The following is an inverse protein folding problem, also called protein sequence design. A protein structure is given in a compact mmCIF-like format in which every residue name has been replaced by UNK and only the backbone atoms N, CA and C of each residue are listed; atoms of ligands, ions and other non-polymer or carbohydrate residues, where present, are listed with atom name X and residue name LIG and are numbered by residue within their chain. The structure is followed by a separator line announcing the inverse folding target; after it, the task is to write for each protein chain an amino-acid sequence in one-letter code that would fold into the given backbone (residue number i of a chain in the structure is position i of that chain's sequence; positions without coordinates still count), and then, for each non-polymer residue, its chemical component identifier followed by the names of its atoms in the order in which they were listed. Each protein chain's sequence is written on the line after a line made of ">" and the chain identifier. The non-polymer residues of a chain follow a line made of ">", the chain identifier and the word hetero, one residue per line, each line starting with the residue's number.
data_IF_198458046253
#
_entry.id   IF_198458046253
#
_cell.length_a   1.000
_cell.length_b   1.000
_cell.length_c   1.000
_cell.angle_alpha   90.00
_cell.angle_beta   90.00
_cell.angle_gamma   90.00
#
_symmetry.space_group_name_H-M   'P 1'
#
loop_
_entity.id
_entity.type
_entity.pdbx_description
1 polymer ?
#
# COMPACT_ATOMS: atom_id res chain seq x y z
N UNK A 1 -0.42 29.33 -64.02
CA UNK A 1 0.38 29.41 -66.01
C UNK A 1 1.71 28.64 -66.00
N UNK A 2 1.71 28.26 -66.31
CA UNK A 2 3.04 27.42 -67.29
C UNK A 2 4.22 26.88 -66.10
N UNK A 3 4.80 25.44 -66.10
CA UNK A 3 5.48 24.79 -66.61
C UNK A 3 6.72 25.38 -67.44
N UNK A 4 7.71 24.37 -67.16
CA UNK A 4 7.81 23.10 -66.83
C UNK A 4 9.35 22.24 -66.85
N UNK A 5 9.34 21.34 -66.58
CA UNK A 5 10.65 20.48 -66.92
C UNK A 5 12.12 20.82 -67.37
N UNK A 6 13.06 20.36 -66.44
CA UNK A 6 14.41 19.21 -66.90
C UNK A 6 15.25 18.31 -66.01
N UNK A 7 15.88 17.77 -66.35
CA UNK A 7 16.44 16.53 -65.74
C UNK A 7 17.92 16.58 -66.05
N UNK A 8 18.83 15.92 -65.00
CA UNK A 8 19.63 14.75 -64.80
C UNK A 8 20.26 14.21 -63.65
N UNK A 9 21.22 13.18 -63.43
CA UNK A 9 21.72 12.50 -62.36
C UNK A 9 23.78 12.13 -62.89
N UNK A 10 24.08 12.55 -61.50
CA UNK A 10 25.19 11.54 -62.09
C UNK A 10 26.87 11.75 -61.61
N UNK A 11 27.75 11.77 -60.64
CA UNK A 11 28.15 10.69 -60.12
C UNK A 11 29.00 9.90 -59.82
N UNK A 12 29.80 9.14 -59.04
CA UNK A 12 31.60 8.92 -58.92
C UNK A 12 32.84 9.55 -59.04
N UNK A 13 34.17 9.26 -58.78
CA UNK A 13 34.50 7.99 -58.73
C UNK A 13 36.03 8.77 -57.69
N UNK A 14 36.24 7.00 -57.08
CA UNK A 14 37.65 7.30 -56.38
C UNK A 14 38.85 6.62 -56.97
N UNK A 15 40.32 7.37 -56.43
CA UNK A 15 41.28 6.77 -56.70
C UNK A 15 42.18 6.77 -55.19
N UNK A 16 43.78 6.63 -55.34
CA UNK A 16 44.52 5.25 -55.76
C UNK A 16 45.63 5.32 -54.60
N UNK A 17 46.47 4.17 -54.58
CA UNK A 17 47.69 3.76 -53.61
C UNK A 17 49.05 4.33 -53.99
N UNK A 18 49.60 4.34 -52.87
CA UNK A 18 51.41 4.88 -53.26
C UNK A 18 52.11 3.83 -52.24
N UNK A 19 53.39 3.66 -52.55
CA UNK A 19 54.42 2.84 -51.74
C UNK A 19 55.67 3.57 -51.46
N UNK A 20 55.89 2.69 -49.62
CA UNK A 20 57.16 2.44 -49.06
C UNK A 20 58.60 2.81 -49.65
N UNK A 21 59.31 2.94 -48.58
CA UNK A 21 60.79 2.77 -48.39
C UNK A 21 61.31 2.98 -47.16
N UNK A 22 62.35 2.05 -46.91
CA UNK A 22 63.21 1.73 -45.93
C UNK A 22 63.79 2.60 -44.61
N UNK A 23 63.63 1.86 -43.35
CA UNK A 23 65.01 1.36 -42.58
C UNK A 23 64.93 0.73 -41.26
N UNK A 24 66.17 0.19 -40.76
CA UNK A 24 66.39 -0.85 -40.03
C UNK A 24 67.74 -0.71 -39.65
N UNK A 25 68.25 -0.81 -37.98
CA UNK A 25 67.77 -2.20 -37.35
C UNK A 25 67.23 -1.94 -35.89
N UNK A 26 68.00 -2.29 -34.94
CA UNK A 26 68.29 -3.14 -34.12
C UNK A 26 67.26 -4.16 -33.32
N UNK A 27 67.94 -4.99 -32.25
CA UNK A 27 67.62 -5.62 -31.42
C UNK A 27 68.23 -5.80 -29.85
N UNK A 28 66.97 -6.01 -28.96
CA UNK A 28 68.00 -6.10 -27.42
C UNK A 28 66.77 -6.59 -26.81
N UNK A 29 67.16 -7.66 -25.93
CA UNK A 29 66.27 -9.12 -25.31
C UNK A 29 65.67 -8.21 -23.63
N UNK A 30 64.31 -8.94 -23.78
CA UNK A 30 63.45 -9.03 -22.60
C UNK A 30 62.83 -10.33 -21.98
N UNK A 31 62.63 -10.74 -21.16
CA UNK A 31 62.90 -12.25 -20.49
C UNK A 31 61.02 -12.23 -20.66
N UNK A 32 60.74 -13.85 -20.61
CA UNK A 32 59.84 -14.64 -20.48
C UNK A 32 59.64 -14.61 -19.03
N UNK A 33 57.66 -14.39 -18.79
CA UNK A 33 57.18 -14.60 -17.62
C UNK A 33 56.12 -15.40 -18.13
N UNK A 34 55.84 -16.52 -17.44
CA UNK A 34 54.41 -17.30 -17.62
C UNK A 34 53.14 -16.71 -17.16
N UNK A 35 52.10 -16.05 -18.06
CA UNK A 35 50.72 -15.76 -17.67
C UNK A 35 50.11 -16.80 -17.74
N UNK A 36 49.38 -17.25 -15.95
CA UNK A 36 48.58 -18.65 -16.48
C UNK A 36 47.36 -18.00 -17.17
N UNK A 37 46.66 -19.04 -17.95
CA UNK A 37 45.28 -19.46 -18.63
C UNK A 37 44.10 -19.58 -17.10
N UNK A 38 43.81 -17.46 -16.31
CA UNK A 38 42.23 -17.88 -15.24
C UNK A 38 41.52 -18.22 -16.84
N UNK A 39 40.44 -19.14 -16.11
CA UNK A 39 39.54 -19.08 -16.82
C UNK A 39 38.71 -17.82 -16.68
N UNK A 40 37.87 -17.75 -17.91
CA UNK A 40 36.91 -16.98 -17.85
C UNK A 40 35.55 -17.34 -17.48
N UNK A 41 35.74 -17.67 -15.64
CA UNK A 41 34.64 -18.03 -15.40
C UNK A 41 33.67 -17.10 -15.59
N UNK A 42 32.11 -17.74 -16.81
CA UNK A 42 30.95 -16.41 -17.29
C UNK A 42 30.22 -16.38 -15.37
N UNK A 43 30.65 -15.19 -14.95
CA UNK A 43 29.53 -14.65 -13.98
C UNK A 43 27.92 -14.49 -14.40
N UNK A 44 27.62 -15.92 -14.39
CA UNK A 44 26.02 -15.86 -14.99
C UNK A 44 25.52 -15.71 -13.39
N UNK A 45 24.76 -14.10 -13.42
CA UNK A 45 24.42 -13.81 -12.55
C UNK A 45 23.08 -14.80 -12.18
N UNK A 46 22.97 -15.47 -11.12
CA UNK A 46 21.75 -16.23 -10.71
C UNK A 46 20.60 -15.22 -10.90
N UNK A 47 19.42 -15.46 -11.04
CA UNK A 47 18.38 -14.60 -10.60
C UNK A 47 18.20 -14.76 -9.07
N UNK A 48 18.05 -13.45 -8.39
CA UNK A 48 18.02 -13.46 -7.15
C UNK A 48 16.60 -13.94 -6.61
N UNK A 49 16.45 -15.14 -5.89
CA UNK A 49 15.72 -15.76 -5.34
C UNK A 49 14.58 -15.07 -4.96
N UNK A 50 13.05 -15.48 -5.54
CA UNK A 50 11.96 -14.29 -5.34
C UNK A 50 11.52 -14.64 -3.90
N UNK A 51 11.97 -15.40 -3.04
CA UNK A 51 11.15 -15.87 -1.45
C UNK A 51 12.78 -15.32 -0.78
N UNK A 52 12.51 -14.26 0.35
CA UNK A 52 12.74 -13.83 1.99
C UNK A 52 12.04 -15.72 2.61
N UNK A 53 13.39 -16.66 2.72
CA UNK A 53 12.64 -17.94 2.88
C UNK A 53 12.70 -17.65 4.75
N UNK A 54 12.34 -16.60 5.68
CA UNK A 54 12.15 -17.05 6.91
C UNK A 54 11.45 -18.05 7.27
N UNK A 55 12.18 -19.06 7.36
CA UNK A 55 11.82 -20.54 7.95
C UNK A 55 12.40 -20.11 9.53
N UNK A 56 11.09 -19.77 10.31
CA UNK A 56 11.45 -19.74 11.80
C UNK A 56 9.94 -20.37 12.41
N UNK A 57 10.62 -22.07 12.62
CA UNK A 57 9.95 -23.19 13.88
C UNK A 57 8.71 -22.49 14.10
N UNK A 58 9.22 -21.03 14.78
CA UNK A 58 8.03 -20.99 15.73
C UNK A 58 6.24 -20.38 15.05
N UNK A 59 6.36 -20.02 13.63
CA UNK A 59 5.63 -19.37 13.17
C UNK A 59 4.88 -20.31 11.87
N UNK A 60 5.40 -21.95 11.81
CA UNK A 60 5.20 -22.54 11.12
C UNK A 60 5.59 -22.62 9.95
N UNK A 61 6.61 -22.96 9.61
CA UNK A 61 7.10 -23.01 8.14
C UNK A 61 6.72 -22.25 7.03
N UNK A 62 6.28 -21.10 7.55
CA UNK A 62 5.41 -19.55 6.01
C UNK A 62 6.85 -19.24 5.93
N UNK A 63 6.93 -19.53 4.52
CA UNK A 63 7.67 -18.78 3.86
C UNK A 63 7.02 -17.07 3.16
N UNK A 64 8.00 -16.30 2.86
CA UNK A 64 7.76 -15.14 2.78
C UNK A 64 8.04 -15.26 1.20
N UNK A 65 6.97 -14.78 0.43
CA UNK A 65 7.30 -14.18 -1.17
C UNK A 65 7.85 -12.92 -1.27
N UNK A 66 8.60 -12.62 -1.82
CA UNK A 66 9.26 -11.11 -1.98
C UNK A 66 8.47 -10.78 -3.49
N UNK A 67 8.02 -9.61 -3.75
CA UNK A 67 7.19 -8.84 -4.61
C UNK A 67 8.50 -8.38 -5.54
N UNK A 68 8.83 -9.52 -6.06
CA UNK A 68 9.76 -9.36 -7.64
C UNK A 68 9.01 -8.34 -8.71
N UNK A 69 9.53 -7.55 -9.85
CA UNK A 69 9.03 -6.74 -10.82
C UNK A 69 8.08 -7.50 -11.55
N UNK A 70 8.43 -8.85 -11.78
CA UNK A 70 7.36 -9.80 -12.83
C UNK A 70 5.82 -10.34 -11.81
N UNK A 71 6.53 -10.18 -10.25
CA UNK A 71 4.94 -10.76 -9.60
C UNK A 71 4.07 -9.16 -9.13
N UNK A 72 4.76 -7.92 -9.14
CA UNK A 72 4.70 -6.74 -9.26
C UNK A 72 3.88 -6.65 -10.47
N UNK A 73 3.92 -6.89 -11.71
CA UNK A 73 3.26 -6.69 -12.87
C UNK A 73 1.66 -7.35 -12.99
N UNK A 74 1.76 -8.65 -12.30
CA UNK A 74 0.93 -9.75 -12.37
C UNK A 74 -0.28 -9.04 -10.76
N UNK A 75 0.19 -8.63 -9.90
CA UNK A 75 -0.27 -7.52 -8.78
C UNK A 75 -1.22 -6.49 -9.43
N UNK A 76 -0.62 -5.86 -10.56
CA UNK A 76 -0.92 -4.29 -10.82
C UNK A 76 -2.38 -4.73 -12.47
N UNK A 77 -1.86 -5.88 -12.79
CA UNK A 77 -2.83 -6.10 -13.75
C UNK A 77 -4.49 -6.95 -13.19
N UNK A 78 -4.01 -7.40 -12.09
CA UNK A 78 -5.29 -7.11 -11.38
C UNK A 78 -6.03 -6.08 -10.87
N UNK A 79 -5.54 -4.74 -10.79
CA UNK A 79 -6.17 -3.75 -10.12
C UNK A 79 -6.88 -3.07 -11.42
N UNK A 80 -8.17 -2.58 -10.62
CA UNK A 80 -9.42 -2.09 -11.04
C UNK A 80 -9.80 -0.37 -11.37
N UNK A 81 -8.02 -0.10 -11.85
CA UNK A 81 -7.70 1.57 -12.00
C UNK A 81 -8.96 1.92 -12.12
N UNK A 82 -9.39 2.46 -12.18
CA UNK A 82 -10.89 3.86 -12.81
C UNK A 82 -9.83 5.00 -14.10
N UNK A 83 -10.42 5.00 -15.26
CA UNK A 83 -9.72 5.86 -16.40
C UNK A 83 -9.39 6.99 -15.86
N UNK A 84 -9.87 7.68 -15.23
CA UNK A 84 -10.10 9.04 -14.91
C UNK A 84 -8.42 9.03 -14.18
N UNK A 85 -8.25 8.12 -13.25
CA UNK A 85 -7.29 7.91 -12.19
C UNK A 85 -5.62 7.65 -13.16
N UNK A 86 -6.01 6.70 -14.22
CA UNK A 86 -5.33 6.24 -15.09
C UNK A 86 -4.42 7.29 -15.87
N UNK A 87 -5.70 8.40 -16.22
CA UNK A 87 -5.34 9.44 -17.15
C UNK A 87 -4.76 10.76 -15.87
N UNK A 88 -4.53 10.75 -14.87
CA UNK A 88 -3.70 11.76 -13.81
C UNK A 88 -2.39 11.04 -13.27
N UNK A 89 -2.11 9.47 -13.60
CA UNK A 89 -0.72 8.67 -13.41
C UNK A 89 -0.08 9.04 -15.12
N UNK A 90 -0.79 8.53 -15.79
CA UNK A 90 -0.22 9.37 -17.06
C UNK A 90 0.41 10.63 -17.14
N UNK A 91 -0.15 11.79 -16.63
CA UNK A 91 0.27 12.75 -16.81
C UNK A 91 1.29 12.92 -15.62
N UNK A 92 1.29 12.72 -14.30
CA UNK A 92 1.70 12.42 -13.40
C UNK A 92 3.04 12.31 -13.50
N UNK A 93 3.23 11.29 -14.11
CA UNK A 93 4.38 10.62 -14.63
C UNK A 93 5.63 11.19 -15.83
N UNK A 94 4.97 12.37 -15.80
CA UNK A 94 6.20 13.39 -16.81
C UNK A 94 6.33 14.51 -15.79
N UNK A 95 6.00 14.70 -14.79
CA UNK A 95 6.01 15.81 -14.17
C UNK A 95 6.86 15.49 -13.16
N UNK A 96 7.62 16.61 -12.32
CA UNK A 96 8.92 16.50 -11.28
C UNK A 96 8.70 16.05 -10.19
N UNK A 97 9.18 14.89 -9.46
CA UNK A 97 8.01 14.16 -8.39
C UNK A 97 7.60 13.34 -8.93
N UNK A 98 7.28 12.59 -9.84
CA UNK A 98 6.02 11.67 -9.87
C UNK A 98 6.64 10.14 -9.01
N UNK A 99 7.47 9.94 -8.91
CA UNK A 99 7.60 9.06 -7.93
C UNK A 99 6.89 9.13 -6.71
N UNK A 100 6.34 10.20 -5.98
CA UNK A 100 5.50 10.90 -4.93
C UNK A 100 4.35 10.20 -4.74
N UNK A 101 3.84 9.51 -6.31
CA UNK A 101 2.67 9.20 -6.41
C UNK A 101 2.55 7.91 -5.90
N UNK A 102 1.14 7.61 -5.46
CA UNK A 102 0.72 6.19 -4.50
C UNK A 102 0.27 5.18 -6.03
N UNK A 103 0.64 4.03 -5.31
CA UNK A 103 0.60 2.98 -6.66
C UNK A 103 -1.00 2.67 -6.71
N UNK A 104 -1.64 2.60 -8.03
CA UNK A 104 -2.66 1.84 -8.19
C UNK A 104 -3.48 0.85 -7.37
N UNK A 105 -2.50 -0.01 -6.84
CA UNK A 105 -2.47 -1.06 -5.81
C UNK A 105 -3.16 -0.46 -4.58
N UNK A 106 -2.07 0.39 -3.83
CA UNK A 106 -2.29 1.28 -2.71
C UNK A 106 -3.30 2.21 -2.99
N UNK A 107 -4.00 2.70 -3.93
CA UNK A 107 -5.34 3.86 -4.35
C UNK A 107 -6.42 2.65 -4.54
N UNK A 108 -6.46 1.66 -4.82
CA UNK A 108 -7.52 0.50 -4.20
C UNK A 108 -7.60 0.26 -3.40
N UNK A 109 -6.40 0.00 -2.21
CA UNK A 109 -6.67 -0.42 -1.19
C UNK A 109 -7.56 0.72 -0.49
N UNK A 110 -6.52 1.85 -0.41
CA UNK A 110 -7.55 3.72 0.02
C UNK A 110 -8.92 3.50 0.23
N UNK A 111 -8.87 3.23 -1.39
CA UNK A 111 -10.88 3.25 -1.36
C UNK A 111 -11.66 2.04 -0.84
N UNK A 112 -10.91 1.22 -0.94
CA UNK A 112 -11.70 -0.04 0.00
C UNK A 112 -11.51 -0.03 1.48
N UNK A 113 -10.87 0.86 1.81
CA UNK A 113 -10.86 1.24 3.38
C UNK A 113 -12.30 2.50 3.43
N UNK A 114 -11.65 3.21 2.94
CA UNK A 114 -13.13 4.29 3.26
C UNK A 114 -14.57 3.61 2.57
N UNK A 115 -14.25 2.38 1.87
CA UNK A 115 -15.98 1.87 1.44
C UNK A 115 -15.72 0.85 2.38
N UNK A 116 -15.62 0.21 3.45
CA UNK A 116 -15.63 -0.83 4.62
C UNK A 116 -15.72 0.15 5.66
N UNK A 117 -15.56 1.43 5.83
CA UNK A 117 -15.78 2.22 6.88
C UNK A 117 -17.38 2.22 6.88
N UNK A 118 -17.23 2.74 5.39
CA UNK A 118 -18.77 3.54 5.06
C UNK A 118 -19.08 5.48 5.45
N UNK A 119 -17.07 5.86 5.01
CA UNK A 119 -17.23 7.04 5.27
C UNK A 119 -17.47 8.17 4.77
N UNK A 120 -18.07 9.12 5.37
CA UNK A 120 -18.79 9.95 4.77
C UNK A 120 -17.56 11.11 4.95
N UNK A 121 -16.67 11.51 6.08
CA UNK A 121 -15.65 12.79 6.38
C UNK A 121 -14.34 12.11 6.60
N UNK A 122 -13.47 12.50 5.12
CA UNK A 122 -12.10 11.97 5.33
C UNK A 122 -11.11 13.37 5.10
N UNK A 123 -9.79 12.86 5.16
CA UNK A 123 -8.67 14.01 5.47
C UNK A 123 -7.47 13.09 4.66
N UNK A 124 -6.89 14.17 3.51
CA UNK A 124 -5.25 14.05 3.26
C UNK A 124 -4.73 14.81 3.64
N UNK A 125 -3.62 14.52 3.57
CA UNK A 125 -1.92 15.40 4.34
C UNK A 125 -1.21 14.95 3.59
N UNK A 126 -0.90 15.64 2.64
CA UNK A 126 -0.14 15.92 1.31
C UNK A 126 -1.03 15.10 0.21
N UNK A 127 -1.14 15.84 -0.46
CA UNK A 127 -1.65 15.36 -2.20
C UNK A 127 -1.07 15.14 -3.16
N UNK A 128 -0.40 16.11 -3.33
CA UNK A 128 0.55 15.72 -4.41
C UNK A 128 -0.33 16.66 -5.59
N UNK A 129 -0.81 15.42 -6.67
CA UNK A 129 -1.25 16.01 -8.08
C UNK A 129 -2.81 15.22 -7.74
N UNK A 130 -3.02 14.83 -6.41
CA UNK A 130 -4.18 14.45 -6.17
C UNK A 130 -4.89 12.83 -6.61
N UNK A 131 -3.56 11.69 -6.47
CA UNK A 131 -4.33 10.42 -7.22
C UNK A 131 -5.21 9.64 -6.03
N UNK A 132 -4.15 9.47 -4.99
CA UNK A 132 -4.87 9.08 -3.63
C UNK A 132 -6.35 9.63 -2.87
N UNK A 133 -6.46 11.29 -2.89
CA UNK A 133 -7.29 11.93 -3.13
C UNK A 133 -8.50 11.59 -4.12
N UNK A 134 -8.55 11.47 -5.18
CA UNK A 134 -9.20 11.20 -6.16
C UNK A 134 -9.91 10.27 -6.12
N UNK A 135 -8.81 9.00 -5.73
CA UNK A 135 -9.43 7.38 -5.54
C UNK A 135 -10.46 7.56 -4.16
N UNK A 136 -10.06 8.18 -3.38
CA UNK A 136 -11.29 8.24 -2.22
C UNK A 136 -12.39 9.31 -2.43
N UNK A 137 -12.16 10.18 -3.15
CA UNK A 137 -13.47 11.19 -3.60
C UNK A 137 -14.35 10.58 -4.78
N UNK A 138 -13.54 9.44 -5.51
CA UNK A 138 -14.60 8.57 -6.54
C UNK A 138 -15.68 7.50 -5.39
N UNK A 139 -15.68 7.24 -4.56
CA UNK A 139 -15.93 6.32 -3.66
C UNK A 139 -16.70 6.91 -2.37
N UNK A 140 -16.63 8.13 -1.96
CA UNK A 140 -17.52 8.98 -1.29
C UNK A 140 -18.78 8.85 -1.62
N UNK A 141 -20.11 8.76 -0.90
CA UNK A 141 -21.07 9.18 -1.25
C UNK A 141 -21.40 11.04 -1.38
N UNK A 142 -22.81 11.17 -2.28
CA UNK A 142 -22.74 12.63 -2.77
C UNK A 142 -22.71 13.61 -1.19
N UNK A 143 -22.85 13.26 -0.26
CA UNK A 143 -23.03 14.18 1.05
C UNK A 143 -21.71 14.40 1.85
N UNK A 144 -20.79 13.19 0.86
CA UNK A 144 -19.33 12.78 1.36
C UNK A 144 -18.09 14.27 1.49
N UNK A 145 -17.33 14.69 2.47
CA UNK A 145 -16.45 15.58 1.92
C UNK A 145 -14.58 14.85 2.54
N UNK A 146 -13.43 15.41 1.64
CA UNK A 146 -12.52 15.23 1.61
C UNK A 146 -11.73 16.42 1.78
N UNK A 147 -11.06 16.80 3.06
CA UNK A 147 -10.50 17.92 3.66
C UNK A 147 -9.25 17.57 2.42
N UNK A 148 -8.32 18.19 1.45
CA UNK A 148 -7.06 17.90 0.56
C UNK A 148 -6.01 18.71 0.99
N UNK A 149 -5.32 18.64 2.06
CA UNK A 149 -4.17 19.50 2.78
C UNK A 149 -2.90 19.39 1.70
N UNK A 150 -2.23 20.80 1.26
CA UNK A 150 -1.45 20.53 0.07
C UNK A 150 -0.97 21.77 0.45
N UNK A 151 0.64 22.04 -0.13
CA UNK A 151 1.25 23.53 0.19
C UNK A 151 1.82 23.93 -1.32
N UNK A 152 2.09 23.02 -2.39
CA UNK A 152 2.21 23.23 -3.44
C UNK A 152 1.25 23.71 -4.36
N UNK A 153 1.58 24.76 -4.93
CA UNK A 153 0.09 25.05 -5.77
C UNK A 153 0.40 24.44 -7.25
N UNK A 154 1.12 23.99 -7.71
CA UNK A 154 1.44 23.48 -9.07
C UNK A 154 0.83 22.29 -9.10
N UNK A 155 1.02 21.39 -8.37
CA UNK A 155 0.66 19.94 -7.94
C UNK A 155 -0.84 20.38 -7.90
N UNK A 156 -1.37 21.44 -6.96
CA UNK A 156 -2.25 21.11 -6.45
C UNK A 156 -3.56 21.85 -7.54
N UNK A 157 -2.82 22.25 -8.51
CA UNK A 157 -3.66 22.88 -9.55
C UNK A 157 -3.91 21.65 -10.71
N UNK A 158 -3.02 20.53 -10.81
CA UNK A 158 -3.54 19.37 -11.31
C UNK A 158 -4.35 18.18 -10.93
N UNK A 159 -4.27 18.11 -9.51
CA UNK A 159 -5.21 18.05 -8.66
C UNK A 159 -6.69 18.25 -8.59
N UNK A 160 -6.87 19.58 -8.23
CA UNK A 160 -8.44 20.45 -8.89
C UNK A 160 -8.81 19.76 -10.32
N UNK A 161 -7.81 19.90 -11.14
CA UNK A 161 -8.99 20.08 -12.71
C UNK A 161 -9.24 18.58 -12.97
N UNK A 162 -8.64 17.39 -11.86
CA UNK A 162 -9.08 15.99 -12.20
C UNK A 162 -10.13 16.08 -11.36
N UNK A 163 -10.09 16.78 -10.29
CA UNK A 163 -11.41 16.25 -9.39
C UNK A 163 -12.35 17.15 -10.24
N UNK A 164 -12.73 18.59 -10.84
CA UNK A 164 -13.55 18.60 -11.88
C UNK A 164 -13.63 17.59 -13.31
N UNK A 165 -12.77 16.82 -13.55
CA UNK A 165 -12.94 16.16 -14.84
C UNK A 165 -13.54 15.03 -14.46
N UNK A 166 -13.42 14.70 -13.19
CA UNK A 166 -13.57 13.34 -12.30
C UNK A 166 -15.69 13.82 -12.18
N UNK A 167 -16.09 14.99 -11.91
CA UNK A 167 -17.07 15.69 -11.44
C UNK A 167 -17.11 15.42 -10.06
N UNK A 168 -15.79 15.28 -8.72
CA UNK A 168 -16.07 15.17 -7.52
C UNK A 168 -15.72 16.23 -6.79
N UNK A 169 -15.36 17.87 -7.36
CA UNK A 169 -14.97 18.43 -6.65
C UNK A 169 -15.39 19.02 -5.93
N UNK A 170 -17.21 18.98 -5.89
CA UNK A 170 -18.01 19.31 -4.87
C UNK A 170 -18.02 18.66 -3.06
N UNK A 171 -16.92 17.19 -3.20
CA UNK A 171 -16.82 16.47 -2.08
C UNK A 171 -15.34 17.04 -1.86
N UNK A 172 -14.41 18.02 -2.63
CA UNK A 172 -13.31 18.18 -1.98
C UNK A 172 -12.76 19.31 -1.45
N UNK A 173 -12.34 19.71 -0.19
CA UNK A 173 -12.25 20.75 0.30
C UNK A 173 -10.85 21.14 0.04
N UNK A 174 -10.35 21.97 -0.42
CA UNK A 174 -8.98 21.82 -0.54
C UNK A 174 -8.68 22.86 0.30
N UNK A 175 -7.43 22.63 1.39
CA UNK A 175 -6.30 23.34 2.41
C UNK A 175 -5.19 23.43 1.57
N UNK A 176 -4.48 24.54 0.97
CA UNK A 176 -3.81 25.19 0.83
C UNK A 176 -2.90 25.52 1.54
N UNK A 177 -1.53 25.38 2.00
CA UNK A 177 -1.07 25.81 3.27
C UNK A 177 0.03 24.91 3.85
N UNK A 178 0.33 24.71 4.98
CA UNK A 178 0.39 23.63 5.72
C UNK A 178 -0.33 22.68 6.39
N UNK A 179 -0.24 21.51 6.23
CA UNK A 179 -1.48 21.04 6.59
C UNK A 179 -1.63 20.76 8.23
N UNK A 180 -0.48 21.26 9.05
CA UNK A 180 -0.54 21.08 10.31
C UNK A 180 -1.10 22.78 11.09
N UNK A 181 -1.19 23.46 10.77
CA UNK A 181 -2.40 24.42 10.82
C UNK A 181 -3.65 24.77 10.11
N UNK A 182 -3.59 23.77 9.27
CA UNK A 182 -4.83 23.53 8.77
C UNK A 182 -5.82 22.37 9.75
N UNK A 183 -4.98 21.41 10.19
CA UNK A 183 -5.61 20.83 10.96
C UNK A 183 -5.76 21.33 12.33
N UNK A 184 -5.06 22.10 13.03
CA UNK A 184 -5.10 23.11 14.17
C UNK A 184 -6.23 24.34 14.10
N UNK A 185 -6.50 24.57 12.56
CA UNK A 185 -7.95 25.51 12.55
C UNK A 185 -9.14 24.16 12.33
N UNK A 186 -9.24 23.66 12.08
CA UNK A 186 -10.55 22.51 11.88
C UNK A 186 -10.35 22.38 13.64
N UNK A 187 -9.23 21.87 14.58
CA UNK A 187 -9.77 21.22 15.75
C UNK A 187 -10.12 22.62 16.38
N UNK A 188 -9.43 23.79 16.20
CA UNK A 188 -10.08 25.68 16.91
C UNK A 188 -11.77 25.53 16.52
N UNK A 189 -12.02 25.50 15.11
CA UNK A 189 -13.46 25.18 14.68
C UNK A 189 -14.29 24.36 15.44
N UNK A 190 -14.27 23.29 16.22
CA UNK A 190 -14.82 22.29 17.57
C UNK A 190 -14.94 21.17 16.10
N UNK A 191 -14.16 20.61 15.35
CA UNK A 191 -14.34 19.81 13.64
C UNK A 191 -13.27 18.76 14.74
N UNK A 192 -13.39 18.47 15.89
CA UNK A 192 -13.10 16.99 16.60
C UNK A 192 -14.08 16.28 16.90
N UNK A 193 -13.59 14.99 16.33
CA UNK A 193 -13.99 13.57 16.70
C UNK A 193 -14.87 13.06 15.27
N UNK A 194 -14.63 14.51 14.92
CA UNK A 194 -15.67 14.68 13.15
C UNK A 194 -15.47 13.52 11.75
N UNK A 195 -14.37 12.76 11.97
CA UNK A 195 -14.18 12.66 10.36
C UNK A 195 -13.88 10.74 10.56
N UNK A 196 -14.37 10.03 9.59
CA UNK A 196 -14.13 8.46 9.82
C UNK A 196 -12.45 8.32 9.37
N UNK A 197 -11.79 8.72 8.47
CA UNK A 197 -11.09 8.38 7.81
C UNK A 197 -9.64 9.82 7.83
N UNK A 198 -8.75 8.99 7.59
CA UNK A 198 -7.15 10.09 7.18
C UNK A 198 -5.77 9.96 6.51
N UNK A 199 -5.78 10.11 5.33
CA UNK A 199 -4.72 9.60 5.08
C UNK A 199 -3.34 10.54 4.89
N UNK A 200 -2.22 10.32 5.51
CA UNK A 200 -1.06 10.99 5.06
C UNK A 200 0.43 10.21 4.28
N UNK A 201 0.63 11.08 3.81
CA UNK A 201 1.86 11.34 2.67
C UNK A 201 2.25 12.25 2.72
N UNK A 202 3.06 13.03 3.84
CA UNK A 202 3.79 13.82 3.77
C UNK A 202 5.58 14.16 4.12
N UNK A 203 5.40 15.23 4.98
CA UNK A 203 7.01 15.32 5.60
C UNK A 203 6.76 13.85 6.33
N UNK A 204 7.88 13.06 6.27
CA UNK A 204 7.90 11.85 7.46
C UNK A 204 8.26 12.61 8.77
N UNK A 205 8.98 14.09 8.71
CA UNK A 205 9.42 14.54 9.94
C UNK A 205 8.88 14.50 10.86
N UNK A 206 7.46 15.36 10.58
CA UNK A 206 5.82 15.89 11.07
C UNK A 206 4.89 14.90 11.04
N UNK A 207 5.31 13.34 11.28
CA UNK A 207 4.59 12.34 11.30
C UNK A 207 3.84 12.18 12.75
N UNK A 208 4.88 12.30 14.03
CA UNK A 208 4.02 12.73 15.37
C UNK A 208 3.00 13.71 15.46
N UNK A 209 3.31 15.04 14.31
CA UNK A 209 2.36 15.56 14.92
C UNK A 209 1.54 15.98 14.08
N UNK A 210 1.52 15.63 13.05
CA UNK A 210 0.33 14.72 12.17
C UNK A 210 -0.87 13.79 12.87
N UNK A 211 0.00 12.82 13.16
CA UNK A 211 -0.64 11.88 14.06
C UNK A 211 -1.33 12.35 15.02
N UNK A 212 -0.87 13.03 16.49
CA UNK A 212 -1.63 13.51 17.83
C UNK A 212 -2.94 14.96 16.68
N UNK A 213 -2.57 15.06 16.07
CA UNK A 213 -3.85 16.06 15.11
C UNK A 213 -4.40 15.53 15.19
N UNK A 214 -4.65 14.43 14.23
CA UNK A 214 -5.35 13.76 13.21
C UNK A 214 -6.26 12.73 14.32
N UNK A 215 -5.38 12.45 15.53
CA UNK A 215 -6.40 11.81 16.41
C UNK A 215 -7.07 12.26 17.24
N UNK A 216 -7.32 13.77 17.29
CA UNK A 216 -8.43 14.61 17.50
C UNK A 216 -9.42 14.82 17.10
N UNK A 217 -9.13 14.93 15.48
CA UNK A 217 -9.91 15.25 14.07
C UNK A 217 -10.59 13.86 13.90
N UNK A 218 -9.92 12.85 14.63
CA UNK A 218 -10.67 11.54 13.74
C UNK A 218 -11.68 10.40 14.96
N UNK A 219 -12.67 10.29 14.71
CA UNK A 219 -13.63 9.38 15.68
C UNK A 219 -13.11 8.84 16.21
N UNK A 220 -13.68 7.87 17.51
CA UNK A 220 -13.84 6.36 17.62
C UNK A 220 -13.90 5.36 17.01
N UNK A 221 -13.61 4.64 16.49
CA UNK A 221 -13.78 3.67 15.52
C UNK A 221 -13.27 3.57 13.83
N UNK A 222 -12.84 5.10 13.67
CA UNK A 222 -12.04 5.78 12.76
C UNK A 222 -10.66 5.42 12.37
N UNK A 223 -10.28 5.74 10.98
CA UNK A 223 -8.78 5.21 10.83
C UNK A 223 -8.28 6.00 10.34
N UNK A 224 -6.47 5.95 10.74
CA UNK A 224 -5.75 7.25 10.40
C UNK A 224 -4.41 5.90 9.36
N UNK A 225 -4.52 6.18 8.12
CA UNK A 225 -3.19 5.77 7.23
C UNK A 225 -2.06 6.48 7.19
N UNK A 226 -0.63 6.25 7.83
CA UNK A 226 0.79 6.49 7.80
C UNK A 226 1.40 5.90 6.81
N UNK A 227 1.62 6.38 5.61
CA UNK A 227 2.18 5.38 4.24
C UNK A 227 4.12 5.87 4.22
N UNK A 228 4.55 4.61 3.57
CA UNK A 228 5.94 5.09 3.78
C UNK A 228 6.90 4.83 5.30
N UNK A 229 6.16 4.04 5.76
CA UNK A 229 6.81 3.90 7.57
C UNK A 229 8.03 2.75 7.55
N UNK A 230 8.06 2.13 6.76
CA UNK A 230 9.13 1.24 6.36
C UNK A 230 10.04 1.76 5.59
N UNK A 231 9.94 3.14 5.03
CA UNK A 231 11.06 3.72 4.64
C UNK A 231 12.30 3.26 3.45
N UNK A 232 12.00 2.53 2.85
CA UNK A 232 12.68 2.01 1.69
C UNK A 232 13.80 0.76 2.14
N UNK A 233 12.83 0.59 3.30
CA UNK A 233 13.53 -0.74 4.26
C UNK A 233 14.86 0.03 5.48
N UNK A 234 15.01 1.06 5.33
CA UNK A 234 16.21 1.85 5.31
C UNK A 234 15.94 1.69 7.34
N UNK A 235 14.46 1.91 7.88
CA UNK A 235 14.29 1.72 9.26
C UNK A 235 15.04 0.31 9.82
N UNK A 236 14.90 -0.93 9.00
CA UNK A 236 15.73 -1.84 10.06
C UNK A 236 17.07 -2.59 9.82
N UNK A 237 17.91 -1.12 9.19
CA UNK A 237 19.39 -0.79 9.00
C UNK A 237 19.63 -0.01 10.08
N UNK A 238 20.46 -0.58 11.30
CA UNK A 238 20.63 0.18 12.36
C UNK A 238 21.88 1.28 12.05
N UNK A 239 22.68 1.56 10.74
CA UNK A 239 23.66 2.28 10.34
C UNK A 239 23.05 2.78 9.02
N UNK A 240 22.10 3.44 9.28
CA UNK A 240 20.82 4.46 8.53
C UNK A 240 20.72 4.91 9.65
N UNK A 241 21.26 6.75 9.46
CA UNK A 241 20.66 7.55 10.40
C UNK A 241 20.27 8.88 10.22
N UNK A 242 19.79 8.61 8.89
CA UNK A 242 18.84 10.38 8.70
C UNK A 242 18.00 10.69 9.07
N UNK A 243 17.53 12.06 9.53
CA UNK A 243 16.84 12.71 9.97
C UNK A 243 15.20 11.91 10.00
N UNK A 244 14.85 11.58 8.72
CA UNK A 244 13.81 11.03 8.15
C UNK A 244 13.54 9.81 8.83
N UNK A 245 14.64 8.65 8.53
CA UNK A 245 15.31 7.05 9.07
C UNK A 245 14.47 7.83 11.14
N UNK A 246 14.83 8.35 11.16
CA UNK A 246 15.06 8.56 12.72
C UNK A 246 13.71 9.14 13.21
N UNK A 247 12.86 9.91 12.77
CA UNK A 247 11.99 10.25 12.47
C UNK A 247 10.50 9.19 12.66
N UNK A 248 10.45 8.23 11.62
CA UNK A 248 9.67 7.40 11.33
C UNK A 248 10.41 6.03 12.57
N UNK A 249 11.57 5.70 12.94
CA UNK A 249 11.67 5.17 14.12
C UNK A 249 11.19 5.48 15.17
N UNK A 250 11.18 6.04 15.76
CA UNK A 250 10.68 7.29 16.69
C UNK A 250 9.00 7.35 16.74
N UNK A 251 8.55 7.26 15.92
CA UNK A 251 7.12 7.31 15.71
C UNK A 251 6.44 5.56 15.89
N UNK A 252 6.89 5.17 14.90
CA UNK A 252 6.90 3.33 14.70
C UNK A 252 6.89 2.99 16.25
N UNK A 253 8.30 3.49 17.09
CA UNK A 253 8.35 3.27 18.57
C UNK A 253 6.91 3.54 19.43
N UNK A 254 7.07 4.52 19.75
CA UNK A 254 5.85 5.57 20.22
C UNK A 254 4.56 4.78 20.12
N UNK A 255 3.78 4.15 18.54
CA UNK A 255 2.78 3.80 18.54
C UNK A 255 2.38 3.07 18.74
N UNK A 256 3.58 1.57 18.99
CA UNK A 256 3.62 0.47 19.85
C UNK A 256 2.88 0.26 20.87
N UNK A 257 3.51 1.62 21.43
CA UNK A 257 3.19 1.35 23.31
C UNK A 257 1.41 2.55 23.57
N UNK A 258 1.25 2.55 22.26
CA UNK A 258 -0.17 3.65 22.33
C UNK A 258 -1.49 2.78 22.38
N UNK A 259 -2.11 3.01 23.57
CA UNK A 259 -3.08 2.32 24.06
C UNK A 259 -4.57 3.22 23.26
N UNK A 260 -4.28 3.79 22.90
CA UNK A 260 -5.15 4.90 21.77
C UNK A 260 -5.73 4.59 21.03
N UNK A 261 -5.28 3.58 20.09
CA UNK A 261 -5.05 2.71 18.96
C UNK A 261 -4.98 1.42 19.23
N UNK A 262 -5.39 0.92 17.44
CA UNK A 262 -5.12 -0.36 17.45
C UNK A 262 -4.20 -0.09 16.27
N UNK A 263 -3.26 -1.30 15.70
CA UNK A 263 -2.12 -1.07 14.37
C UNK A 263 -2.44 -2.29 13.31
N UNK A 264 -2.36 -2.04 12.31
CA UNK A 264 -1.97 -2.99 11.40
C UNK A 264 -0.62 -3.06 10.69
N UNK A 265 0.70 -2.93 10.00
CA UNK A 265 1.52 -2.37 9.44
C UNK A 265 1.61 -3.46 8.22
N UNK A 266 1.50 -3.02 6.99
CA UNK A 266 1.09 -3.63 6.19
C UNK A 266 2.39 -3.31 5.03
N UNK A 267 3.08 -4.38 4.12
CA UNK A 267 4.14 -4.59 3.32
C UNK A 267 3.29 -4.49 2.36
N UNK A 268 2.66 -3.11 1.58
CA UNK A 268 2.70 -2.68 0.01
C UNK A 268 4.11 -2.47 -0.36
N UNK A 269 3.98 -2.87 -2.29
CA UNK A 269 5.13 -2.04 -2.50
C UNK A 269 4.64 -1.01 -3.78
N UNK A 270 6.22 -0.39 -4.54
CA UNK A 270 5.77 0.11 -5.64
C UNK A 270 6.87 -0.22 -6.57
N UNK A 271 6.68 -0.49 -8.02
CA UNK A 271 7.39 -0.44 -9.14
C UNK A 271 8.08 0.96 -9.06
N UNK A 272 9.02 1.49 -8.16
CA UNK A 272 10.25 1.77 -9.09
C UNK A 272 11.27 1.72 -8.10
N UNK A 273 13.12 1.87 -8.30
CA UNK A 273 14.00 0.98 -7.98
C UNK A 273 14.48 0.73 -6.74
N UNK A 274 14.03 -0.42 -6.36
CA UNK A 274 14.29 -1.01 -4.90
C UNK A 274 13.16 -0.40 -3.92
N UNK A 275 12.22 0.61 -3.80
CA UNK A 275 11.44 1.13 -3.30
C UNK A 275 10.44 0.51 -3.04
N UNK A 276 10.36 0.46 -1.43
CA UNK A 276 9.37 -0.74 -0.98
C UNK A 276 8.60 0.60 -0.12
N UNK A 277 7.01 1.21 -0.73
CA UNK A 277 6.84 2.17 0.41
C UNK A 277 5.45 1.21 1.30
N UNK A 278 5.22 1.02 2.20
CA UNK A 278 4.72 0.29 3.74
C UNK A 278 4.17 0.98 4.46
N UNK A 279 2.73 0.90 4.48
CA UNK A 279 2.01 1.46 5.55
C UNK A 279 1.68 1.24 7.03
N UNK A 280 1.25 2.07 7.58
CA UNK A 280 0.67 1.29 8.92
C UNK A 280 -1.01 1.75 8.90
N UNK A 281 -2.16 1.19 8.80
CA UNK A 281 -3.26 1.05 8.95
C UNK A 281 -3.18 1.29 10.87
N UNK A 282 -3.72 2.67 11.20
CA UNK A 282 -3.94 3.34 12.79
C UNK A 282 -5.57 2.67 12.83
N UNK A 283 -6.30 2.04 13.73
CA UNK A 283 -7.02 2.45 13.84
C UNK A 283 -7.91 2.67 15.73
N UNK A 284 -8.46 4.04 15.50
CA UNK A 284 -8.66 4.84 16.82
C UNK A 284 -9.60 4.18 17.42
N UNK A 285 -8.98 3.75 19.00
CA UNK A 285 -10.00 2.59 19.56
C UNK A 285 -10.59 3.84 20.74
N UNK A 286 -11.84 3.00 21.50
CA UNK A 286 -12.47 3.56 22.57
C UNK A 286 -11.51 3.42 23.21
N UNK A 287 -11.11 4.52 24.20
CA UNK A 287 -10.42 4.94 25.72
C UNK A 287 -11.75 4.07 26.41
N UNK A 288 -11.42 3.06 27.17
CA UNK A 288 -11.92 2.79 28.54
C UNK A 288 -11.92 3.94 29.32
N UNK A 289 -13.25 4.20 30.27
CA UNK A 289 -13.27 4.27 31.61
C UNK A 289 -12.44 2.66 32.43
N UNK A 290 -11.68 3.00 33.17
CA UNK A 290 -11.24 1.39 34.13
C UNK A 290 -12.13 0.83 34.73
N UNK A 291 -13.64 0.55 34.65
CA UNK A 291 -14.46 0.05 35.23
C UNK A 291 -14.37 -1.92 34.74
N UNK A 292 -14.31 -2.59 35.47
CA UNK A 292 -14.47 -3.84 35.14
C UNK A 292 -15.94 -4.01 34.26
N UNK A 293 -15.90 -5.24 33.39
CA UNK A 293 -17.18 -5.15 32.66
C UNK A 293 -18.26 -5.91 34.01
N UNK A 294 -19.29 -5.35 34.13
CA UNK A 294 -19.94 -5.85 35.25
C UNK A 294 -20.42 -7.56 35.06
N UNK A 295 -20.16 -8.17 33.66
CA UNK A 295 -20.04 -8.96 33.14
C UNK A 295 -18.98 -10.56 33.61
N UNK A 296 -17.81 -9.46 33.97
CA UNK A 296 -16.56 -10.00 34.25
C UNK A 296 -16.69 -10.91 36.46
N UNK A 297 -18.18 -10.61 36.49
CA UNK A 297 -18.38 -11.30 37.82
C UNK A 297 -18.61 -13.09 37.59
N UNK A 298 -17.26 -13.22 38.28
CA UNK A 298 -16.62 -14.88 38.61
C UNK A 298 -17.73 -15.93 38.09
N UNK A 299 -17.39 -16.54 37.26
CA UNK A 299 -17.96 -17.91 36.53
C UNK A 299 -17.48 -18.86 37.67
N UNK A 300 -18.12 -18.96 38.72
CA UNK A 300 -18.73 -19.55 39.58
C UNK A 300 -18.85 -21.27 38.70
N UNK A 301 -18.22 -22.20 38.69
CA UNK A 301 -18.60 -23.61 38.36
C UNK A 301 -19.93 -24.49 38.60
N UNK A 302 -21.31 -23.82 38.11
CA UNK A 302 -22.10 -24.81 38.48
C UNK A 302 -22.06 -25.45 37.78
N UNK A 303 -21.84 -26.84 38.00
CA UNK A 303 -21.72 -28.05 37.20
C UNK A 303 -22.82 -28.73 36.80
N UNK A 304 -23.73 -27.98 35.98
CA UNK A 304 -24.89 -28.37 35.28
C UNK A 304 -24.38 -29.79 34.23
N UNK A 305 -25.00 -30.83 34.72
CA UNK A 305 -24.48 -32.55 34.66
C UNK A 305 -25.04 -32.55 33.03
N UNK A 306 -25.43 -32.33 31.67
CA UNK A 306 -25.77 -33.27 30.99
C UNK A 306 -25.06 -33.50 29.88
N UNK A 307 -25.46 -35.06 29.35
CA UNK A 307 -24.52 -35.33 28.40
C UNK A 307 -23.84 -35.20 27.05
N UNK A 308 -22.95 -35.33 26.81
CA UNK A 308 -21.90 -34.62 25.79
C UNK A 308 -22.00 -35.50 24.27
N UNK A 309 -22.83 -34.25 23.34
CA UNK A 309 -23.36 -34.50 22.06
C UNK A 309 -23.12 -33.01 21.34
N UNK A 310 -23.54 -31.91 21.74
CA UNK A 310 -23.25 -30.81 21.30
C UNK A 310 -22.45 -29.76 22.39
N UNK A 311 -21.78 -28.97 21.23
CA UNK A 311 -20.97 -27.54 21.84
C UNK A 311 -22.15 -26.77 20.90
N UNK A 312 -22.60 -25.88 22.02
CA UNK A 312 -23.38 -24.35 21.43
C UNK A 312 -22.60 -23.03 21.79
N UNK A 313 -22.77 -22.46 20.98
CA UNK A 313 -22.31 -20.94 21.22
C UNK A 313 -23.06 -19.69 20.78
N UNK A 314 -23.24 -18.87 21.46
CA UNK A 314 -24.41 -17.95 21.06
C UNK A 314 -23.57 -16.36 20.06
N UNK A 315 -24.29 -15.78 19.56
CA UNK A 315 -23.74 -14.72 19.09
C UNK A 315 -25.03 -13.88 18.65
N UNK A 316 -25.65 -12.75 19.60
CA UNK A 316 -26.38 -11.98 19.34
C UNK A 316 -27.72 -12.39 20.23
N UNK A 317 -28.93 -12.71 19.17
CA UNK A 317 -30.15 -13.33 20.09
C UNK A 317 -30.00 -14.81 19.15
N UNK A 318 -28.96 -15.41 18.43
CA UNK A 318 -29.00 -16.53 18.07
C UNK A 318 -28.11 -17.64 18.57
N UNK A 319 -28.73 -18.96 18.84
CA UNK A 319 -27.88 -20.05 19.27
C UNK A 319 -27.09 -20.67 17.78
N UNK A 320 -26.10 -21.32 18.02
CA UNK A 320 -25.51 -22.32 17.22
C UNK A 320 -25.07 -23.32 17.90
N UNK A 321 -25.03 -24.41 17.40
CA UNK A 321 -24.64 -25.54 18.05
C UNK A 321 -24.12 -26.63 16.52
N UNK A 322 -22.78 -27.04 16.84
CA UNK A 322 -22.23 -28.52 16.41
C UNK A 322 -22.35 -29.62 16.89
N UNK A 323 -22.28 -30.51 16.27
CA UNK A 323 -22.46 -32.17 16.18
C UNK A 323 -21.06 -32.57 16.25
N UNK A 324 -20.08 -32.73 17.31
CA UNK A 324 -18.63 -33.77 17.31
C UNK A 324 -18.58 -34.86 16.91
N UNK A 325 -18.18 -35.41 15.58
CA UNK A 325 -18.03 -36.54 15.18
C UNK A 325 -17.32 -37.29 15.26
N UNK A 326 -16.73 -37.64 16.62
CA UNK A 326 -15.86 -38.79 17.14
C UNK A 326 -15.88 -40.17 16.00
N UNK A 327 -15.33 -40.25 15.01
CA UNK A 327 -14.94 -41.17 14.17
C UNK A 327 -14.13 -42.29 14.86
N UNK A 328 -14.38 -42.89 16.06
CA UNK A 328 -12.57 -43.83 16.21
C UNK A 328 -12.94 -45.35 15.09
N UNK A 329 -11.91 -45.84 14.78
CA UNK A 329 -11.31 -46.77 13.73
C UNK A 329 -12.54 -47.26 13.03
N UNK A 330 -13.38 -47.58 11.89
CA UNK A 330 -13.19 -48.94 11.24
C UNK A 330 -13.85 -48.59 10.02
N UNK A 331 -13.33 -48.84 9.16
CA UNK A 331 -14.14 -49.21 7.77
C UNK A 331 -15.35 -48.27 7.28
N UNK A 332 -14.85 -46.98 6.54
CA UNK A 332 -15.56 -45.88 5.78
C UNK A 332 -15.63 -46.49 3.94
N UNK A 333 -16.57 -46.79 3.48
CA UNK A 333 -16.64 -46.74 1.89
C UNK A 333 -16.41 -45.42 1.49
N UNK A 334 -16.58 -45.16 0.01
CA UNK A 334 -16.50 -43.95 -0.66
C UNK A 334 -18.01 -43.65 -1.20
N UNK A 335 -18.47 -42.41 -0.14
CA UNK A 335 -19.93 -41.51 -0.90
C UNK A 335 -19.48 -40.32 -0.44
N UNK A 336 -19.74 -39.14 -0.64
CA UNK A 336 -19.69 -38.97 -2.21
C UNK A 336 -20.08 -37.54 -2.99
N UNK A 337 -19.35 -36.78 -3.69
CA UNK A 337 -19.65 -35.31 -3.63
C UNK A 337 -21.36 -35.06 -4.28
N UNK A 338 -22.59 -34.18 -3.91
CA UNK A 338 -23.10 -33.73 -4.18
C UNK A 338 -23.52 -31.76 -3.67
N UNK A 339 -23.43 -31.55 -4.69
CA UNK A 339 -23.44 -29.78 -4.91
C UNK A 339 -24.73 -29.39 -4.93
N UNK A 340 -24.93 -27.43 -5.31
CA UNK A 340 -25.87 -26.63 -5.32
C UNK A 340 -26.98 -26.73 -4.54
N UNK A 341 -27.71 -25.44 -4.55
CA UNK A 341 -28.43 -24.98 -4.78
C UNK A 341 -29.61 -24.78 -4.37
N UNK A 342 -30.07 -23.42 -3.23
CA UNK A 342 -31.52 -23.23 -2.82
C UNK A 342 -32.63 -24.21 -3.16
N UNK A 343 -33.16 -23.83 -1.75
CA UNK A 343 -34.48 -23.40 -1.79
C UNK A 343 -35.19 -23.56 -0.23
N UNK A 344 -35.99 -21.83 -0.08
CA UNK A 344 -36.14 -21.40 1.04
C UNK A 344 -37.24 -22.07 1.42
N UNK A 345 -37.69 -22.94 2.66
CA UNK A 345 -39.04 -22.80 3.18
C UNK A 345 -39.02 -22.49 4.46
N UNK A 346 -39.89 -21.84 4.85
CA UNK A 346 -40.69 -21.58 6.41
C UNK A 346 -39.69 -22.49 7.85
N UNK A 347 -40.39 -22.03 9.03
CA UNK A 347 -41.63 -21.21 9.54
C UNK A 347 -41.35 -19.81 10.58
N UNK A 348 -42.04 -18.85 10.32
CA UNK A 348 -42.48 -17.86 11.91
C UNK A 348 -43.08 -18.51 12.34
N UNK A 349 -43.14 -18.55 13.93
CA UNK A 349 -43.91 -18.63 15.08
C UNK A 349 -44.30 -17.37 16.48
N UNK A 350 -45.30 -16.96 15.98
CA UNK A 350 -45.44 -15.67 17.30
C UNK A 350 -46.61 -16.53 18.17
N UNK A 351 -46.61 -15.77 19.44
CA UNK A 351 -47.68 -16.58 20.45
C UNK A 351 -47.20 -17.85 20.93
N UNK A 352 -47.26 -18.21 22.57
CA UNK A 352 -47.75 -17.65 23.39
C UNK A 352 -46.77 -16.65 24.67
#
# INVERSE_FOLDING_TARGET
>A
MSTGLALNRCSVSVCRTAVTLLNRPTVSVARSLKFSRRLIGNCSIAPADPYVVADDDKYGNKQVISLTPRLYDYVLSNVREPKILRQLREETSKMRGSQMQVSPDQAQLLAMLVQMLAAERCIEVGVYTGYSSLAVALVLPESGCLVACERDSNSLEVAKRYYELAGVSHKVNVKQGLAAESLKSMIQNGEGASYDFAFVDADKRMYQDYFELLLQLVRVGGVIVMDNVLWHGRVSDPMVNDAKTISIRNFNKKLMDDKRVSISMVSTDRRWHDDMPQEIVIRKNQLGHSEPDPREKSFKHERISMKPRYTCFRIGNHFFCSESILTNTSKTHLLGMVTTNACTFVKLFNSF
#
